data_IF_986113449459
#
_entry.id   IF_986113449459
#
_cell.length_a   1.000
_cell.length_b   1.000
_cell.length_c   1.000
_cell.angle_alpha   90.00
_cell.angle_beta   90.00
_cell.angle_gamma   90.00
#
_symmetry.space_group_name_H-M   'P 1'
#
loop_
_entity.id
_entity.type
_entity.pdbx_description
1 polymer ?
#
# COMPACT_ATOMS: atom_id res chain seq x y z
N UNK A 1 10.36 2.38 -9.86
CA UNK A 1 9.38 2.72 -9.04
C UNK A 1 8.66 3.99 -9.30
N UNK A 2 7.18 4.19 -9.18
CA UNK A 2 6.37 5.62 -9.22
C UNK A 2 6.51 6.05 -8.19
N UNK A 3 6.86 7.52 -8.37
CA UNK A 3 6.54 8.27 -7.06
C UNK A 3 5.08 7.57 -6.15
N UNK A 4 4.25 7.63 -6.52
CA UNK A 4 3.18 7.10 -6.04
C UNK A 4 3.27 5.81 -5.36
N UNK A 5 4.22 4.90 -6.34
CA UNK A 5 4.11 3.49 -5.46
C UNK A 5 5.18 3.22 -4.04
N UNK A 6 6.06 4.58 -4.24
CA UNK A 6 7.13 5.12 -3.07
C UNK A 6 6.07 5.23 -1.66
N UNK A 7 4.93 6.41 -2.50
CA UNK A 7 4.17 6.66 -0.99
C UNK A 7 3.47 5.39 -0.39
N UNK A 8 3.01 4.82 -1.64
CA UNK A 8 2.04 2.99 -0.83
C UNK A 8 3.19 2.41 0.12
N UNK A 9 4.11 2.52 -0.65
CA UNK A 9 5.02 0.91 0.16
C UNK A 9 4.81 1.87 2.05
N UNK A 10 5.63 3.48 1.87
CA UNK A 10 5.39 4.00 3.47
C UNK A 10 4.26 3.51 4.03
N UNK A 11 2.92 3.65 3.30
CA UNK A 11 2.32 4.00 4.25
C UNK A 11 1.79 2.47 4.42
N UNK A 12 2.02 1.64 3.68
CA UNK A 12 1.68 -0.05 4.23
C UNK A 12 2.78 -0.10 5.49
N UNK A 13 4.06 0.08 5.40
CA UNK A 13 4.90 0.07 6.24
C UNK A 13 4.71 0.30 7.84
N UNK A 14 4.06 1.54 7.90
CA UNK A 14 3.13 2.47 8.92
C UNK A 14 2.22 1.54 9.40
N UNK A 15 1.33 0.55 9.11
CA UNK A 15 0.37 -0.35 9.50
C UNK A 15 0.99 -1.36 10.63
N UNK A 16 0.70 -1.05 11.92
CA UNK A 16 1.05 -1.68 12.81
C UNK A 16 0.48 -3.36 12.79
N UNK A 17 1.54 -3.93 13.52
CA UNK A 17 1.21 -5.67 13.82
C UNK A 17 -0.27 -6.04 14.41
N UNK A 18 -0.98 -6.60 14.06
CA UNK A 18 -2.31 -7.39 14.11
C UNK A 18 -3.80 -6.07 13.65
N UNK A 19 -3.29 -5.41 12.76
CA UNK A 19 -3.57 -4.48 11.98
C UNK A 19 -4.27 -4.61 10.45
N UNK A 20 -5.07 -4.53 9.78
CA UNK A 20 -4.90 -4.45 8.71
C UNK A 20 -5.88 -3.11 8.19
N UNK A 21 -5.48 -2.85 7.00
CA UNK A 21 -6.69 -1.89 6.09
C UNK A 21 -6.99 -2.08 4.95
N UNK A 22 -7.58 -0.76 4.45
CA UNK A 22 -8.28 -1.50 3.00
C UNK A 22 -7.14 -0.60 1.96
N UNK A 23 -7.74 -1.41 0.76
CA UNK A 23 -7.43 -0.71 -0.27
C UNK A 23 -7.25 1.19 -0.81
N UNK A 24 -8.87 1.03 -0.36
CA UNK A 24 -9.12 2.35 -0.23
C UNK A 24 -8.41 3.60 0.64
N UNK A 25 -7.94 3.18 1.91
CA UNK A 25 -7.90 3.32 3.64
C UNK A 25 -6.02 3.96 2.82
N UNK A 26 -5.33 3.24 2.44
CA UNK A 26 -4.05 2.94 1.84
C UNK A 26 -4.26 4.12 0.86
N UNK A 27 -4.89 4.21 -0.40
CA UNK A 27 -4.80 5.08 -1.36
C UNK A 27 -5.23 6.77 -0.58
N UNK A 28 -6.45 6.97 0.12
CA UNK A 28 -6.31 7.72 0.91
C UNK A 28 -4.90 8.37 1.28
N UNK A 29 -4.21 7.52 2.39
CA UNK A 29 -3.29 8.28 3.09
C UNK A 29 -2.02 8.26 2.16
N UNK A 30 -2.13 7.63 0.82
CA UNK A 30 -1.00 8.09 -0.06
C UNK A 30 -0.93 9.11 -0.95
N UNK A 31 -2.26 9.94 -0.95
CA UNK A 31 -2.46 11.17 -1.06
C UNK A 31 -3.78 11.42 -2.35
N UNK A 32 -4.65 9.62 -2.99
CA UNK A 32 -4.80 9.81 -3.92
C UNK A 32 -6.05 9.09 -3.69
N UNK A 33 -7.64 9.19 -2.91
CA UNK A 33 -8.77 8.85 -2.77
C UNK A 33 -9.25 7.93 -3.36
N UNK A 34 -9.08 8.21 -4.98
CA UNK A 34 -9.32 7.14 -6.36
C UNK A 34 -8.47 6.23 -6.38
N UNK A 35 -7.05 6.08 -6.34
CA UNK A 35 -6.40 5.39 -6.66
C UNK A 35 -6.32 3.74 -5.69
N UNK A 36 -7.44 3.61 -5.49
CA UNK A 36 -7.15 2.14 -4.93
C UNK A 36 -6.80 1.17 -5.83
N UNK A 37 -8.07 0.79 -6.93
CA UNK A 37 -7.33 0.25 -7.79
C UNK A 37 -5.67 -0.01 -8.67
N UNK A 38 -5.32 1.16 -8.18
CA UNK A 38 -3.90 1.06 -8.30
C UNK A 38 -2.87 0.45 -7.23
N UNK A 39 -3.58 0.82 -6.08
CA UNK A 39 -2.68 0.28 -4.61
C UNK A 39 -2.77 -1.46 -5.12
N UNK A 40 -3.68 -2.10 -5.24
CA UNK A 40 -3.54 -3.39 -5.59
C UNK A 40 -3.17 -4.20 -7.01
N UNK A 41 -2.65 -3.10 -7.90
CA UNK A 41 -2.02 -3.46 -8.72
C UNK A 41 -0.22 -3.16 -8.39
N UNK A 42 -0.07 -2.20 -7.79
CA UNK A 42 1.45 -1.75 -6.66
C UNK A 42 1.55 -3.24 -6.16
N UNK A 43 0.45 -3.82 -5.01
CA UNK A 43 0.80 -4.86 -4.05
C UNK A 43 0.93 -5.92 -5.13
N UNK A 44 0.24 -6.54 -5.50
CA UNK A 44 0.03 -7.60 -7.00
C UNK A 44 1.86 -7.72 -7.31
N UNK A 45 2.72 -6.62 -7.79
CA UNK A 45 3.63 -6.38 -8.25
C UNK A 45 4.97 -5.39 -7.57
N UNK A 46 4.99 -5.88 -5.72
CA UNK A 46 6.00 -6.15 -5.22
C UNK A 46 6.46 -6.77 -5.12
N UNK A 47 8.25 -6.45 -4.98
CA UNK A 47 9.21 -6.35 -5.79
C UNK A 47 10.07 -6.87 -4.38
N UNK A 48 9.37 -6.89 -3.28
CA UNK A 48 9.61 -6.63 -1.77
C UNK A 48 8.76 -7.77 -0.96
N UNK A 49 8.77 -8.72 -1.08
CA UNK A 49 7.18 -9.35 -0.24
C UNK A 49 7.54 -9.81 0.95
N UNK A 50 8.89 -9.85 1.45
CA UNK A 50 9.81 -10.27 2.80
C UNK A 50 9.39 -9.06 3.85
N UNK A 51 9.77 -7.54 2.82
CA UNK A 51 9.80 -5.98 3.50
C UNK A 51 8.82 -5.61 3.72
N UNK A 52 7.55 -5.30 2.79
CA UNK A 52 6.43 -4.19 2.57
C UNK A 52 5.21 -5.63 3.07
N UNK A 53 4.37 -5.51 4.39
CA UNK A 53 3.63 -6.01 4.91
C UNK A 53 2.27 -6.23 4.16
N UNK A 54 2.48 -6.62 2.47
CA UNK A 54 1.25 -6.31 1.62
C UNK A 54 -0.11 -7.19 2.35
N UNK A 55 0.37 -8.42 3.12
CA UNK A 55 -1.33 -9.27 3.73
C UNK A 55 -1.84 -8.59 4.90
N UNK A 56 -1.57 -6.97 4.89
CA UNK A 56 -2.08 -6.01 5.90
C UNK A 56 -3.40 -4.86 5.15
N UNK A 57 -3.13 -5.60 4.09
CA UNK A 57 -4.35 -4.43 2.88
C UNK A 57 -5.31 -5.39 2.55
#
# INVERSE_FOLDING_TARGET
>A
MTPFAKKVYRVILSIPLGEVRTYKWVAKKAGSNRAYRAVGTILKNNPYPLIIPCHRV
#
